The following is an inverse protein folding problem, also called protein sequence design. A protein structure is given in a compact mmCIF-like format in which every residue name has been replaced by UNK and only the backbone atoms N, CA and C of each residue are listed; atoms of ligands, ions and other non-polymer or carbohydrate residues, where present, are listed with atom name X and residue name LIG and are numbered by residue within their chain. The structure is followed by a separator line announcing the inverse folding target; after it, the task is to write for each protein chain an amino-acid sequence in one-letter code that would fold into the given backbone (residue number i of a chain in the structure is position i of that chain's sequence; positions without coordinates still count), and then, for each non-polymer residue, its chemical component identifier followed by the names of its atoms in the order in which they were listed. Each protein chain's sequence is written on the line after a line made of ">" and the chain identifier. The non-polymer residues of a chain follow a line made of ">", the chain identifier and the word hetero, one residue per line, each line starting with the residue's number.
data_IF_224882526839
#
_entry.id   IF_224882526839
#
_cell.length_a   1.000
_cell.length_b   1.000
_cell.length_c   1.000
_cell.angle_alpha   90.00
_cell.angle_beta   90.00
_cell.angle_gamma   90.00
#
_symmetry.space_group_name_H-M   'P 1'
#
loop_
_entity.id
_entity.type
_entity.pdbx_description
1 polymer ?
#
# COMPACT_ATOMS: atom_id res chain seq x y z
N UNK A 1 -7.80 -65.04 -0.07
CA UNK A 1 -6.43 -64.62 -0.41
C UNK A 1 -6.88 -62.41 -0.04
N UNK A 2 -6.68 -61.88 0.53
CA UNK A 2 -6.51 -60.52 0.59
C UNK A 2 -5.64 -60.17 -0.41
N UNK A 3 -5.38 -59.71 -1.21
CA UNK A 3 -4.39 -58.79 -2.11
C UNK A 3 -4.13 -57.51 -0.88
N UNK A 4 -3.37 -57.49 -0.16
CA UNK A 4 -2.40 -56.12 0.28
C UNK A 4 -2.13 -55.90 -0.44
N UNK A 5 -2.64 -54.68 -1.12
CA UNK A 5 -2.36 -53.54 -1.74
C UNK A 5 -1.18 -52.47 -0.88
N UNK A 6 -0.05 -52.53 -1.32
CA UNK A 6 1.25 -52.07 -0.55
C UNK A 6 0.50 -50.41 -0.84
N UNK A 7 0.83 -49.62 0.30
CA UNK A 7 0.73 -48.15 0.26
C UNK A 7 1.73 -47.75 -0.52
N UNK A 8 0.48 -46.73 -1.78
CA UNK A 8 1.54 -46.46 -2.83
C UNK A 8 1.85 -44.80 -1.72
N UNK A 9 2.91 -44.71 -1.82
CA UNK A 9 3.84 -43.20 -1.04
C UNK A 9 4.29 -42.66 -1.88
N UNK A 10 3.96 -41.34 -1.68
CA UNK A 10 4.00 -40.27 -3.09
C UNK A 10 5.25 -40.22 -3.61
N UNK A 11 6.22 -39.96 -4.87
CA UNK A 11 7.68 -39.62 -5.25
C UNK A 11 7.73 -37.98 -4.21
N UNK A 12 9.00 -38.35 -4.65
CA UNK A 12 9.58 -36.82 -4.42
C UNK A 12 8.98 -35.61 -5.26
N UNK A 13 9.19 -36.23 -6.73
CA UNK A 13 8.70 -34.85 -7.14
C UNK A 13 7.00 -34.78 -7.07
N UNK A 14 5.95 -35.88 -7.31
CA UNK A 14 4.59 -35.55 -6.26
C UNK A 14 4.44 -34.75 -5.44
N UNK A 15 5.50 -35.33 -4.28
CA UNK A 15 5.67 -34.12 -3.20
C UNK A 15 5.74 -32.26 -3.38
N UNK A 16 6.56 -32.18 -4.34
CA UNK A 16 7.47 -30.78 -4.67
C UNK A 16 5.95 -30.59 -5.54
N UNK A 17 5.61 -30.95 -6.53
CA UNK A 17 4.50 -30.65 -6.77
C UNK A 17 3.66 -29.87 -6.21
N UNK A 18 2.98 -30.73 -5.06
CA UNK A 18 1.93 -30.83 -4.64
C UNK A 18 2.07 -29.46 -3.32
N UNK A 19 2.99 -29.03 -2.89
CA UNK A 19 3.52 -28.44 -2.12
C UNK A 19 2.46 -26.78 -2.63
N UNK A 20 2.36 -26.37 -3.46
CA UNK A 20 1.54 -25.43 -3.91
C UNK A 20 2.64 -23.92 -3.87
N UNK A 21 3.54 -24.15 -3.36
CA UNK A 21 4.52 -22.97 -3.91
C UNK A 21 5.31 -23.34 -4.84
N UNK A 22 5.92 -21.98 -5.94
CA UNK A 22 6.86 -22.37 -6.81
C UNK A 22 8.39 -22.89 -5.97
N UNK A 23 8.74 -24.01 -6.50
CA UNK A 23 9.74 -24.74 -6.66
C UNK A 23 10.65 -25.21 -7.37
N UNK A 24 12.38 -24.74 -7.20
CA UNK A 24 13.29 -24.39 -8.10
C UNK A 24 14.30 -25.51 -7.79
N UNK A 25 14.75 -26.14 -8.30
CA UNK A 25 16.11 -26.49 -7.91
C UNK A 25 17.46 -26.23 -9.12
N UNK A 26 18.75 -25.86 -8.47
CA UNK A 26 19.66 -25.99 -9.43
C UNK A 26 20.82 -26.45 -8.98
N UNK A 27 21.87 -26.60 -9.96
CA UNK A 27 23.18 -26.76 -9.63
C UNK A 27 23.86 -25.66 -8.90
N UNK A 28 25.20 -25.92 -8.42
CA UNK A 28 26.33 -24.43 -7.51
C UNK A 28 26.32 -23.73 -8.84
N UNK A 29 26.34 -23.64 -9.85
CA UNK A 29 26.43 -22.96 -10.88
C UNK A 29 25.24 -21.91 -11.47
N UNK A 30 24.15 -22.42 -10.80
CA UNK A 30 23.14 -21.99 -11.22
C UNK A 30 22.02 -22.18 -12.63
N UNK A 31 22.64 -23.07 -13.01
CA UNK A 31 21.39 -23.80 -13.85
C UNK A 31 20.53 -25.05 -13.28
N UNK A 32 19.56 -24.48 -14.06
CA UNK A 32 18.17 -24.99 -13.32
C UNK A 32 17.71 -26.56 -13.45
N UNK A 33 17.76 -26.96 -12.53
CA UNK A 33 17.81 -28.65 -12.67
C UNK A 33 16.26 -28.96 -12.62
N UNK A 34 15.18 -28.22 -11.81
CA UNK A 34 14.00 -28.71 -11.70
C UNK A 34 13.44 -27.43 -11.77
N UNK A 35 11.93 -27.78 -11.69
CA UNK A 35 10.33 -26.44 -11.88
C UNK A 35 9.61 -26.74 -12.01
N UNK A 36 8.61 -26.82 -10.29
CA UNK A 36 7.91 -26.79 -11.10
C UNK A 36 6.35 -26.10 -11.31
N UNK A 37 5.06 -27.08 -11.35
CA UNK A 37 3.90 -26.42 -11.87
C UNK A 37 3.78 -24.96 -11.42
N UNK A 38 4.04 -25.09 -10.24
CA UNK A 38 3.51 -23.41 -9.10
C UNK A 38 4.64 -22.36 -9.67
N UNK A 39 5.91 -22.87 -9.89
CA UNK A 39 7.30 -22.30 -10.72
C UNK A 39 6.65 -21.97 -12.41
N UNK A 40 5.78 -22.18 -12.82
CA UNK A 40 5.65 -22.16 -13.82
C UNK A 40 4.42 -20.60 -13.75
N UNK A 41 3.27 -21.04 -13.33
CA UNK A 41 3.01 -20.28 -13.05
C UNK A 41 3.07 -18.89 -12.55
N UNK A 42 3.99 -18.92 -11.43
CA UNK A 42 4.78 -17.68 -11.07
C UNK A 42 5.70 -16.98 -11.91
N UNK A 43 6.53 -17.23 -12.51
CA UNK A 43 7.37 -17.00 -13.54
C UNK A 43 6.92 -16.97 -14.98
N UNK A 44 6.26 -17.40 -15.53
CA UNK A 44 5.54 -17.48 -16.69
C UNK A 44 6.23 -18.72 -17.16
N UNK A 45 7.27 -19.37 -17.09
CA UNK A 45 8.10 -19.85 -17.91
C UNK A 45 7.72 -21.82 -17.91
N UNK A 46 7.45 -22.19 -18.91
CA UNK A 46 7.64 -23.67 -19.26
C UNK A 46 8.28 -24.62 -18.60
N UNK A 47 8.13 -25.23 -17.57
CA UNK A 47 9.63 -25.90 -16.91
C UNK A 47 10.28 -26.93 -18.28
N UNK A 48 9.82 -27.09 -19.25
CA UNK A 48 10.89 -27.18 -20.55
C UNK A 48 11.49 -26.04 -21.36
N UNK A 49 11.17 -24.87 -20.92
CA UNK A 49 11.92 -23.86 -21.20
C UNK A 49 12.86 -23.32 -20.28
N UNK A 50 12.47 -23.89 -18.72
CA UNK A 50 13.26 -22.74 -17.52
C UNK A 50 14.34 -23.86 -17.52
N UNK A 51 14.10 -25.33 -17.57
CA UNK A 51 15.06 -26.47 -17.19
C UNK A 51 16.34 -26.32 -18.10
N UNK A 52 18.01 -26.34 -17.48
CA UNK A 52 19.02 -26.35 -18.42
C UNK A 52 18.87 -24.20 -18.76
N UNK A 53 18.33 -23.78 -18.13
CA UNK A 53 18.82 -22.25 -18.21
C UNK A 53 19.51 -21.93 -17.07
N UNK A 54 19.87 -20.54 -17.01
CA UNK A 54 20.60 -20.17 -15.92
C UNK A 54 19.62 -19.40 -14.97
N UNK A 55 19.40 -19.50 -13.82
CA UNK A 55 18.33 -19.41 -13.02
C UNK A 55 18.26 -17.65 -13.09
N UNK A 56 19.13 -16.78 -13.03
CA UNK A 56 19.62 -15.45 -13.17
C UNK A 56 18.37 -15.09 -14.42
N UNK A 57 18.77 -15.79 -15.55
CA UNK A 57 17.49 -15.18 -17.37
C UNK A 57 16.36 -15.51 -16.50
N UNK A 58 15.59 -16.60 -15.92
CA UNK A 58 14.54 -16.63 -15.74
C UNK A 58 13.73 -16.39 -14.34
N UNK A 59 14.27 -16.00 -13.65
CA UNK A 59 13.71 -15.39 -12.39
C UNK A 59 14.10 -13.88 -12.05
N UNK A 60 15.16 -13.36 -12.02
CA UNK A 60 15.05 -11.92 -11.45
C UNK A 60 16.01 -10.97 -12.47
N UNK A 61 15.38 -9.82 -12.59
CA UNK A 61 15.92 -8.90 -13.78
C UNK A 61 17.86 -7.95 -13.42
N UNK A 62 17.35 -7.89 -12.09
CA UNK A 62 18.39 -7.12 -11.22
C UNK A 62 18.99 -7.56 -10.14
N UNK A 63 19.00 -8.68 -9.97
CA UNK A 63 19.02 -9.16 -8.45
C UNK A 63 20.65 -8.52 -8.30
N UNK A 64 20.44 -7.71 -7.31
CA UNK A 64 21.79 -7.09 -7.24
C UNK A 64 23.30 -8.33 -6.80
N UNK A 65 24.24 -7.51 -7.30
CA UNK A 65 25.71 -8.82 -7.28
C UNK A 65 25.69 -8.83 -5.64
N UNK A 66 25.22 -7.98 -5.25
CA UNK A 66 25.33 -8.29 -3.18
C UNK A 66 24.28 -9.17 -2.81
N UNK A 67 22.83 -8.99 -2.95
CA UNK A 67 22.10 -10.07 -2.62
C UNK A 67 22.32 -11.25 -3.21
N UNK A 68 23.15 -11.63 -4.82
CA UNK A 68 23.71 -12.99 -4.95
C UNK A 68 24.51 -13.56 -4.55
N UNK A 69 25.72 -12.43 -3.85
CA UNK A 69 27.15 -13.02 -3.29
C UNK A 69 26.11 -13.37 -1.38
N UNK A 70 25.00 -12.20 -0.90
CA UNK A 70 24.56 -12.88 0.25
C UNK A 70 23.85 -14.26 0.47
N UNK A 71 23.14 -14.64 -0.65
CA UNK A 71 22.74 -16.13 -0.85
C UNK A 71 23.88 -17.14 -0.75
N UNK A 72 24.48 -16.75 -1.42
CA UNK A 72 25.95 -18.13 -1.81
C UNK A 72 26.66 -17.73 -0.74
N UNK A 73 27.33 -16.75 0.33
CA UNK A 73 27.55 -16.75 1.56
C UNK A 73 26.95 -17.48 3.03
N UNK A 74 25.79 -17.40 2.44
CA UNK A 74 24.88 -18.44 3.65
C UNK A 74 24.87 -19.69 3.27
N UNK A 75 24.52 -19.94 1.96
CA UNK A 75 25.31 -21.43 1.46
C UNK A 75 26.22 -22.07 1.40
N UNK A 76 27.08 -21.08 1.79
CA UNK A 76 28.42 -22.12 1.88
C UNK A 76 28.77 -22.09 3.15
N UNK A 77 28.18 -21.45 4.31
CA UNK A 77 28.22 -21.83 5.56
C UNK A 77 27.10 -22.70 6.01
N UNK A 78 26.18 -23.16 5.32
CA UNK A 78 25.30 -24.11 5.67
C UNK A 78 24.03 -23.97 6.12
N UNK A 79 23.77 -22.42 6.12
CA UNK A 79 22.28 -21.85 6.32
C UNK A 79 21.05 -21.89 5.70
N UNK A 80 20.18 -21.68 5.65
CA UNK A 80 19.06 -21.29 4.82
C UNK A 80 18.93 -19.62 4.76
N UNK A 81 18.86 -19.03 3.56
CA UNK A 81 18.65 -17.69 3.01
C UNK A 81 17.10 -17.90 2.73
N UNK A 82 16.35 -16.31 3.40
CA UNK A 82 14.91 -16.18 3.26
C UNK A 82 14.25 -14.68 2.73
N UNK A 83 14.46 -14.20 1.93
CA UNK A 83 14.22 -12.79 1.48
C UNK A 83 13.08 -12.33 0.36
N UNK A 84 12.74 -11.20 0.19
CA UNK A 84 12.01 -11.16 -0.68
C UNK A 84 12.54 -9.90 -1.75
N UNK A 85 12.16 -10.17 -3.08
CA UNK A 85 12.71 -9.07 -4.03
C UNK A 85 12.10 -9.26 -4.95
N UNK A 86 12.00 -8.40 -5.58
CA UNK A 86 11.40 -8.27 -7.43
C UNK A 86 11.72 -9.35 -8.12
N UNK A 87 10.97 -10.25 -8.54
CA UNK A 87 11.01 -11.06 -9.82
C UNK A 87 10.35 -11.01 -11.24
N UNK A 88 11.30 -10.90 -11.95
CA UNK A 88 10.34 -11.39 -13.49
C UNK A 88 10.05 -12.31 -14.27
N UNK A 89 8.37 -12.20 -14.35
CA UNK A 89 7.85 -12.99 -15.03
C UNK A 89 8.57 -12.99 -16.59
N UNK A 90 8.12 -14.19 -17.13
CA UNK A 90 8.70 -14.34 -18.71
C UNK A 90 7.93 -13.27 -19.70
N UNK A 91 7.16 -12.39 -19.42
CA UNK A 91 6.10 -11.16 -20.25
C UNK A 91 6.99 -10.11 -19.92
N UNK A 92 7.83 -10.34 -19.29
CA UNK A 92 8.36 -9.12 -18.73
C UNK A 92 7.78 -8.11 -17.08
N UNK A 93 6.56 -8.48 -16.67
CA UNK A 93 6.33 -8.14 -15.51
C UNK A 93 7.45 -8.54 -13.88
N UNK A 94 7.09 -7.37 -13.41
CA UNK A 94 8.00 -7.41 -12.20
C UNK A 94 6.85 -8.19 -10.78
N UNK A 95 7.08 -8.87 -10.47
CA UNK A 95 6.37 -9.41 -9.05
C UNK A 95 7.08 -9.31 -8.11
N UNK A 96 6.80 -9.12 -6.40
CA UNK A 96 8.03 -9.35 -5.45
C UNK A 96 7.42 -11.01 -4.83
N UNK A 97 8.15 -11.68 -4.64
CA UNK A 97 8.18 -13.11 -4.48
C UNK A 97 8.87 -12.87 -3.16
N UNK A 98 8.21 -13.43 -2.02
CA UNK A 98 9.16 -14.55 -0.79
C UNK A 98 9.93 -15.38 -1.31
N UNK A 99 11.41 -15.51 -1.35
CA UNK A 99 12.09 -16.85 -1.72
C UNK A 99 12.90 -17.65 -0.13
N UNK A 100 12.53 -18.36 -0.40
CA UNK A 100 13.84 -19.25 0.71
C UNK A 100 14.81 -20.02 -0.14
N UNK A 101 15.85 -20.07 0.05
CA UNK A 101 16.89 -21.01 -0.60
C UNK A 101 17.75 -21.55 0.66
N UNK A 102 17.81 -23.28 0.49
CA UNK A 102 18.28 -23.67 0.66
C UNK A 102 19.67 -24.75 0.04
N UNK A 103 20.51 -24.89 0.56
CA UNK A 103 21.71 -25.93 0.17
C UNK A 103 21.46 -26.66 0.57
N UNK A 104 21.71 -28.13 -0.73
CA UNK A 104 21.64 -29.63 -1.02
C UNK A 104 23.64 -29.59 -0.76
N UNK A 105 23.40 -31.07 0.35
CA UNK A 105 25.29 -30.96 0.69
C UNK A 105 25.16 -32.12 0.84
N UNK A 106 26.30 -32.53 0.26
CA UNK A 106 26.96 -34.01 0.42
C UNK A 106 28.30 -34.02 0.96
N UNK A 107 28.68 -34.57 2.14
CA UNK A 107 29.65 -34.70 2.87
C UNK A 107 30.59 -33.51 2.86
N UNK A 108 29.72 -32.75 3.52
CA UNK A 108 29.80 -31.03 3.32
C UNK A 108 30.18 -30.14 2.39
N UNK A 109 30.30 -30.57 1.06
CA UNK A 109 30.13 -29.90 -0.13
C UNK A 109 28.92 -29.48 -0.62
N UNK A 110 28.93 -28.01 -0.87
CA UNK A 110 27.08 -27.87 -1.42
C UNK A 110 27.42 -28.47 -3.32
N UNK A 111 26.53 -29.22 -3.07
CA UNK A 111 26.51 -29.66 -4.72
C UNK A 111 24.69 -29.21 -5.42
N UNK A 112 24.17 -28.18 -4.71
CA UNK A 112 22.98 -27.84 -5.25
C UNK A 112 22.18 -26.61 -4.40
N UNK A 113 21.13 -26.29 -4.92
CA UNK A 113 20.55 -25.35 -4.34
C UNK A 113 18.40 -25.39 -4.26
N UNK A 114 17.69 -25.41 -3.38
CA UNK A 114 16.77 -25.18 -3.95
C UNK A 114 15.94 -24.35 -3.22
N UNK A 115 15.16 -23.94 -4.01
CA UNK A 115 14.98 -22.41 -3.85
C UNK A 115 13.42 -22.10 -3.50
N UNK A 116 12.70 -21.72 -2.67
CA UNK A 116 10.86 -22.16 -3.00
C UNK A 116 10.59 -20.48 -2.49
N UNK A 117 9.72 -20.12 -3.77
CA UNK A 117 9.10 -18.77 -4.08
C UNK A 117 7.75 -19.20 -3.70
N UNK A 118 7.15 -18.26 -2.53
CA UNK A 118 5.98 -17.55 -2.55
C UNK A 118 5.61 -16.30 -3.30
N UNK A 119 4.61 -15.70 -4.19
CA UNK A 119 4.33 -14.32 -4.49
C UNK A 119 3.51 -14.00 -3.38
N UNK A 120 4.09 -12.63 -2.73
CA UNK A 120 3.78 -12.20 -1.90
C UNK A 120 3.00 -11.42 -1.76
N UNK A 121 2.00 -11.14 -3.05
CA UNK A 121 0.69 -10.19 -3.30
C UNK A 121 -0.31 -11.35 -3.26
N UNK A 122 0.17 -13.10 -3.03
CA UNK A 122 -0.83 -14.23 -3.26
C UNK A 122 -1.14 -14.36 -1.77
N UNK A 123 0.31 -14.58 -1.10
CA UNK A 123 0.24 -14.60 0.81
C UNK A 123 -0.73 -13.59 1.08
N UNK A 124 -0.35 -12.44 1.08
CA UNK A 124 -0.77 -10.84 1.77
C UNK A 124 -2.74 -11.21 0.96
N UNK A 125 -2.76 -11.36 -0.12
CA UNK A 125 -4.04 -11.62 -1.13
C UNK A 125 -5.19 -12.76 -0.36
N UNK A 126 -4.93 -13.81 0.53
CA UNK A 126 -5.56 -14.47 1.58
C UNK A 126 -5.47 -14.08 2.47
N UNK A 127 -4.45 -13.53 3.02
CA UNK A 127 -4.84 -13.06 4.32
C UNK A 127 -5.70 -11.24 4.52
N UNK A 128 -5.98 -10.68 3.52
CA UNK A 128 -6.61 -9.51 2.89
C UNK A 128 -7.70 -9.45 2.30
N UNK A 129 -8.20 -10.54 2.06
CA UNK A 129 -9.31 -10.41 0.80
C UNK A 129 -10.66 -10.75 1.42
N UNK A 130 -10.66 -11.03 2.77
CA UNK A 130 -11.81 -10.39 4.13
C UNK A 130 -11.46 -8.88 4.79
N UNK A 131 -10.46 -8.25 4.34
CA UNK A 131 -10.01 -6.78 5.02
C UNK A 131 -11.28 -5.65 4.45
N UNK A 132 -11.86 -5.18 4.90
CA UNK A 132 -12.03 -3.73 4.35
C UNK A 132 -11.46 -2.61 3.83
N UNK A 133 -10.01 -3.15 4.25
CA UNK A 133 -9.29 -2.12 3.77
C UNK A 133 -8.29 -2.19 2.61
N UNK A 134 -7.99 -1.52 2.38
CA UNK A 134 -6.93 -1.44 0.96
C UNK A 134 -5.24 -1.53 1.44
N UNK A 135 -4.73 -2.77 0.94
CA UNK A 135 -3.28 -3.12 1.02
C UNK A 135 -2.19 -2.67 -0.13
N UNK A 136 -1.29 -1.96 0.53
CA UNK A 136 0.15 -1.24 -0.23
C UNK A 136 1.14 -2.14 0.16
N UNK A 137 1.88 -2.59 -0.91
CA UNK A 137 3.47 -2.99 0.31
C UNK A 137 4.00 -1.83 -0.64
N UNK A 138 5.55 -1.11 -0.08
CA UNK A 138 6.43 -0.30 -0.15
C UNK A 138 7.73 -0.71 -0.15
N UNK A 139 8.36 -0.75 -0.99
CA UNK A 139 10.06 -0.78 -0.82
C UNK A 139 10.26 0.08 -0.30
N UNK A 140 12.22 0.12 0.11
CA UNK A 140 12.52 1.07 0.69
C UNK A 140 12.64 2.76 0.40
N UNK A 141 12.34 2.48 -0.90
CA UNK A 141 12.28 4.29 -1.57
C UNK A 141 10.63 4.55 -1.51
N UNK A 142 9.59 4.15 -1.19
CA UNK A 142 8.36 4.43 -1.12
C UNK A 142 7.75 3.90 -2.23
N UNK A 143 8.09 3.14 -3.40
CA UNK A 143 7.69 2.85 -4.67
C UNK A 143 6.67 1.39 -4.13
N UNK A 144 6.00 1.40 -4.95
CA UNK A 144 4.82 0.43 -4.53
C UNK A 144 4.61 -0.80 -5.77
N UNK A 145 4.98 -2.18 -4.55
CA UNK A 145 5.35 -2.79 -5.54
C UNK A 145 4.58 -4.37 -6.04
N UNK A 146 3.37 -3.78 -4.41
CA UNK A 146 1.72 -4.55 -4.78
C UNK A 146 1.05 -2.96 -4.10
N UNK A 147 -0.42 -3.71 -4.64
CA UNK A 147 -1.49 -3.19 -4.27
C UNK A 147 -2.53 -4.16 -4.57
N UNK A 148 -3.50 -4.38 -3.41
CA UNK A 148 -4.18 -4.94 -3.36
C UNK A 148 -6.31 -4.51 -4.08
N UNK A 149 -6.92 -5.28 -4.91
CA UNK A 149 -7.68 -4.48 -6.02
C UNK A 149 -8.99 -3.74 -5.05
N UNK A 150 -8.41 -3.59 -3.75
CA UNK A 150 -9.19 -2.83 -2.94
C UNK A 150 -8.93 -1.67 -3.01
N UNK A 151 -7.83 -0.93 -3.63
CA UNK A 151 -7.28 0.34 -3.92
C UNK A 151 -8.42 1.31 -5.04
N UNK A 152 -9.00 0.33 -6.30
CA UNK A 152 -9.85 0.44 -7.13
C UNK A 152 -10.85 0.91 -6.38
N UNK A 153 -11.68 -0.10 -5.86
CA UNK A 153 -13.04 0.14 -5.68
C UNK A 153 -13.00 1.04 -3.95
N UNK A 154 -12.03 1.37 -3.32
CA UNK A 154 -12.22 2.18 -2.41
C UNK A 154 -11.70 3.61 -2.59
N UNK A 155 -10.90 3.55 -3.91
CA UNK A 155 -10.05 5.37 -3.74
C UNK A 155 -9.97 5.56 -5.45
N UNK A 156 -10.91 4.86 -6.34
CA UNK A 156 -10.78 4.84 -7.87
C UNK A 156 -9.04 4.81 -8.43
N UNK A 157 -8.42 4.08 -7.27
CA UNK A 157 -7.07 3.53 -8.04
C UNK A 157 -6.97 2.90 -9.08
N UNK A 158 -6.52 2.40 -10.27
CA UNK A 158 -5.93 1.64 -11.02
C UNK A 158 -5.11 0.52 -10.65
N UNK A 159 -4.96 -1.01 -10.26
CA UNK A 159 -3.99 -1.52 -9.63
C UNK A 159 -2.53 -0.93 -10.33
N UNK A 160 -2.94 -1.43 -11.64
CA UNK A 160 -1.21 -0.98 -12.74
C UNK A 160 -1.15 -0.01 -12.60
N UNK A 161 -1.82 1.27 -12.58
CA UNK A 161 -1.20 2.62 -12.08
C UNK A 161 -0.73 2.92 -10.92
N UNK A 162 -0.89 2.20 -9.91
CA UNK A 162 -0.37 2.51 -8.57
C UNK A 162 1.36 1.88 -8.59
N UNK A 163 0.94 0.41 -9.31
CA UNK A 163 2.66 -0.52 -9.28
C UNK A 163 3.22 0.16 -9.44
N UNK A 164 4.39 0.26 -9.09
CA UNK A 164 5.56 1.07 -9.60
C UNK A 164 6.08 2.57 -9.56
N UNK A 165 5.20 2.63 -9.11
CA UNK A 165 4.75 4.58 -8.89
C UNK A 165 5.13 4.62 -7.24
N UNK A 166 5.31 6.01 -6.85
CA UNK A 166 5.96 6.31 -5.28
C UNK A 166 4.24 6.74 -4.48
N UNK A 167 4.31 5.64 -3.41
CA UNK A 167 3.02 5.92 -2.78
C UNK A 167 2.90 7.36 -2.56
N UNK A 168 3.95 7.97 -2.01
CA UNK A 168 4.05 9.32 -1.60
C UNK A 168 3.41 10.62 -3.08
N UNK A 169 3.50 10.05 -3.94
CA UNK A 169 2.40 10.97 -4.81
C UNK A 169 0.93 10.84 -4.95
N UNK A 170 0.33 9.71 -4.00
CA UNK A 170 -1.07 9.76 -3.83
C UNK A 170 -1.29 10.58 -2.36
N UNK A 171 -0.50 11.04 -1.74
CA UNK A 171 -0.91 11.74 -0.32
C UNK A 171 -0.44 13.66 -0.27
N UNK A 172 -1.49 13.73 0.20
CA UNK A 172 -1.49 15.49 -0.17
C UNK A 172 -0.40 15.96 0.57
N UNK A 173 0.62 16.75 -0.16
CA UNK A 173 1.90 17.77 0.66
C UNK A 173 1.90 18.23 1.94
N UNK A 174 1.12 18.21 1.98
CA UNK A 174 1.40 18.97 3.49
C UNK A 174 1.36 17.72 4.73
N UNK A 175 0.75 16.15 4.03
CA UNK A 175 0.66 14.77 5.18
C UNK A 175 2.03 14.61 4.85
N UNK A 176 2.79 14.79 3.87
CA UNK A 176 4.35 13.80 3.07
C UNK A 176 5.09 13.79 4.37
N UNK A 177 5.02 14.78 5.67
CA UNK A 177 6.13 14.51 6.51
C UNK A 177 5.83 13.80 7.12
N UNK A 178 4.40 13.55 7.50
CA UNK A 178 3.76 12.86 8.54
C UNK A 178 4.16 11.37 7.92
N UNK A 179 3.72 11.12 6.97
CA UNK A 179 3.76 9.77 6.58
C UNK A 179 5.26 9.23 6.68
N UNK A 180 6.24 10.29 6.29
CA UNK A 180 7.69 9.74 6.29
C UNK A 180 7.77 9.37 7.50
N UNK A 181 7.50 10.22 8.60
CA UNK A 181 7.55 9.81 9.57
C UNK A 181 6.93 8.30 10.38
N UNK A 182 5.81 7.58 9.73
CA UNK A 182 5.19 7.06 9.76
C UNK A 182 5.77 5.15 9.28
N UNK A 183 6.46 5.87 8.14
CA UNK A 183 7.51 4.85 7.66
C UNK A 183 8.87 4.44 8.29
N UNK A 184 8.78 5.29 9.27
CA UNK A 184 10.25 5.38 9.85
C UNK A 184 10.53 3.86 10.52
N UNK A 185 11.43 3.06 11.22
CA UNK A 185 11.30 2.12 11.99
C UNK A 185 11.30 2.18 13.13
N UNK A 186 10.53 1.42 13.50
CA UNK A 186 10.66 1.39 14.90
C UNK A 186 9.95 -0.40 15.13
N UNK A 187 11.43 -0.93 15.84
CA UNK A 187 11.23 -2.04 16.11
C UNK A 187 10.51 -2.65 17.75
N UNK A 188 10.12 -1.74 18.30
CA UNK A 188 9.26 -1.77 19.63
C UNK A 188 7.55 -1.67 19.52
N UNK A 189 7.72 -1.43 18.16
CA UNK A 189 5.59 -1.07 17.48
C UNK A 189 5.71 -2.29 16.57
N UNK A 190 4.42 -3.50 16.80
CA UNK A 190 4.11 -4.38 15.88
C UNK A 190 3.57 -3.22 14.68
N UNK A 191 2.93 -2.36 15.01
CA UNK A 191 2.36 -1.24 13.93
C UNK A 191 1.89 0.24 14.28
N UNK A 192 2.35 0.83 13.18
CA UNK A 192 2.31 2.14 13.82
C UNK A 192 0.91 2.85 12.96
N UNK A 193 0.06 4.00 13.53
CA UNK A 193 -1.18 4.25 12.48
C UNK A 193 -1.21 6.21 12.97
N UNK A 194 -1.48 6.67 11.58
CA UNK A 194 -1.62 7.88 11.50
C UNK A 194 -2.99 8.11 10.84
N UNK A 195 -2.96 9.42 10.05
CA UNK A 195 -4.39 9.84 9.45
C UNK A 195 -3.76 10.84 8.96
N UNK A 196 -3.75 10.53 7.71
CA UNK A 196 -3.30 11.71 6.47
C UNK A 196 -4.81 11.85 5.33
N UNK A 197 -4.30 12.64 4.12
CA UNK A 197 -5.13 12.98 2.64
C UNK A 197 -4.65 12.19 1.63
N UNK A 198 -5.37 11.43 1.00
CA UNK A 198 -5.26 10.77 -0.34
C UNK A 198 -6.12 11.38 -1.81
N UNK A 199 -5.22 11.28 -2.86
CA UNK A 199 -6.10 11.91 -3.92
C UNK A 199 -6.97 10.82 -4.37
N UNK A 200 -8.38 10.65 -4.17
CA UNK A 200 -9.12 9.76 -4.77
C UNK A 200 -9.89 10.97 -6.60
N UNK A 201 -10.46 10.29 -6.90
CA UNK A 201 -10.95 10.65 -8.10
C UNK A 201 -11.04 12.50 -8.19
N UNK A 202 -9.88 13.11 -8.23
CA UNK A 202 -9.24 14.44 -8.21
C UNK A 202 -9.80 15.14 -7.05
N UNK A 203 -9.97 14.64 -5.81
CA UNK A 203 -10.03 14.96 -4.45
C UNK A 203 -9.64 14.76 -3.57
N UNK A 204 -9.18 15.45 -2.47
CA UNK A 204 -8.70 15.04 -1.38
C UNK A 204 -9.60 14.83 -0.35
N UNK A 205 -9.10 13.34 0.04
CA UNK A 205 -9.99 12.67 1.17
C UNK A 205 -9.04 11.44 1.83
N UNK A 206 -9.43 12.11 3.57
CA UNK A 206 -8.68 10.99 4.46
C UNK A 206 -9.06 10.21 5.00
N UNK A 207 -7.90 9.23 5.07
CA UNK A 207 -7.86 8.30 5.05
C UNK A 207 -6.78 7.76 6.69
N UNK A 208 -7.16 6.68 7.50
CA UNK A 208 -6.03 5.85 8.65
C UNK A 208 -5.56 4.85 7.64
N UNK A 209 -3.67 5.50 8.13
CA UNK A 209 -2.89 4.70 7.37
C UNK A 209 -2.30 3.43 8.28
N UNK A 210 -2.27 2.25 8.35
CA UNK A 210 -1.68 1.68 9.31
C UNK A 210 -0.57 0.88 8.66
N UNK A 211 0.61 1.05 9.48
CA UNK A 211 2.08 0.84 8.88
C UNK A 211 2.76 -0.07 9.61
N UNK A 212 2.80 -1.63 9.00
CA UNK A 212 3.79 -2.47 9.50
C UNK A 212 4.58 -3.12 8.72
N UNK A 213 5.89 -3.00 9.90
CA UNK A 213 7.51 -3.71 8.87
C UNK A 213 7.45 -5.07 8.49
N UNK A 214 7.82 -5.23 7.18
CA UNK A 214 7.99 -6.72 6.85
C UNK A 214 9.61 -6.45 6.63
N UNK A 215 10.56 -7.37 7.62
CA UNK A 215 11.29 -7.63 7.21
C UNK A 215 11.93 -8.88 6.39
N UNK A 216 12.13 -8.84 5.54
CA UNK A 216 12.66 -9.71 4.64
C UNK A 216 14.09 -9.92 4.71
N UNK A 217 14.35 -11.30 5.03
CA UNK A 217 15.75 -11.62 4.84
C UNK A 217 16.92 -12.34 4.08
N UNK A 218 17.91 -11.44 3.26
CA UNK A 218 18.76 -10.26 4.65
C UNK A 218 18.07 -8.85 3.81
N UNK A 219 18.14 -7.97 4.78
CA UNK A 219 18.77 -6.72 4.06
C UNK A 219 17.19 -5.25 3.96
N UNK A 220 16.55 -6.03 2.55
CA UNK A 220 15.64 -5.23 2.50
C UNK A 220 14.57 -5.17 3.41
N UNK A 221 14.14 -4.02 3.71
CA UNK A 221 12.62 -3.54 4.42
C UNK A 221 11.63 -3.12 3.85
N UNK A 222 10.28 -4.44 3.64
CA UNK A 222 9.45 -3.47 2.59
C UNK A 222 8.31 -3.31 3.89
N UNK A 223 7.21 -2.13 3.46
CA UNK A 223 6.30 -1.86 4.57
C UNK A 223 4.94 -1.94 3.79
N UNK A 224 4.23 -2.85 5.01
CA UNK A 224 2.64 -2.86 4.64
C UNK A 224 1.83 -1.59 5.03
N UNK A 225 1.18 -1.32 3.99
CA UNK A 225 0.28 -0.22 4.18
C UNK A 225 -1.00 -0.35 4.38
N UNK A 226 -1.54 -0.59 5.35
CA UNK A 226 -3.08 -0.91 5.29
C UNK A 226 -3.67 0.50 5.25
N UNK A 227 -5.14 0.98 4.43
CA UNK A 227 -5.62 2.14 4.14
C UNK A 227 -6.90 1.96 4.21
N UNK A 228 -7.68 2.57 4.92
CA UNK A 228 -8.93 2.93 5.15
C UNK A 228 -9.57 4.23 5.41
N UNK A 229 -10.54 4.51 4.39
CA UNK A 229 -11.48 5.25 4.61
C UNK A 229 -11.71 6.34 6.21
N UNK A 230 -10.98 7.05 6.24
CA UNK A 230 -11.76 7.87 7.73
C UNK A 230 -13.04 8.46 7.42
N UNK A 231 -14.31 8.24 8.03
CA UNK A 231 -15.57 8.01 8.27
C UNK A 231 -15.39 9.67 8.94
N UNK A 232 -14.74 9.31 9.88
CA UNK A 232 -14.83 10.10 11.42
C UNK A 232 -14.30 11.80 10.73
N UNK A 233 -12.61 11.90 10.57
CA UNK A 233 -12.26 13.02 9.48
C UNK A 233 -13.14 13.56 8.81
N UNK A 234 -13.28 12.93 7.77
CA UNK A 234 -14.11 13.35 6.62
C UNK A 234 -15.46 14.37 6.70
N UNK A 235 -16.21 13.56 7.66
CA UNK A 235 -17.65 14.13 8.45
C UNK A 235 -16.81 15.66 9.09
N UNK A 236 -15.98 15.30 9.95
CA UNK A 236 -15.40 17.32 10.66
C UNK A 236 -15.04 18.05 9.61
N UNK A 237 -14.49 17.98 8.54
CA UNK A 237 -13.78 18.78 7.66
C UNK A 237 -15.13 19.39 6.87
N UNK A 238 -16.11 18.13 6.33
CA UNK A 238 -17.54 18.56 5.75
C UNK A 238 -18.07 19.38 6.39
N UNK A 239 -17.99 19.22 7.80
CA UNK A 239 -18.97 20.01 8.33
C UNK A 239 -18.59 21.24 8.80
N UNK A 240 -17.34 21.66 8.93
CA UNK A 240 -16.80 22.29 9.23
C UNK A 240 -16.74 23.55 7.60
N UNK A 241 -16.63 23.05 6.34
CA UNK A 241 -16.19 23.81 5.43
C UNK A 241 -18.17 24.02 5.08
N UNK A 242 -19.16 23.01 5.28
CA UNK A 242 -20.78 23.73 5.36
C UNK A 242 -21.10 24.97 6.41
N UNK A 243 -19.95 24.79 7.81
CA UNK A 243 -20.54 25.82 8.83
C UNK A 243 -19.71 27.01 7.75
N UNK A 244 -18.70 27.05 7.93
CA UNK A 244 -17.79 28.73 6.61
C UNK A 244 -18.93 28.40 5.71
N UNK A 245 -19.27 27.61 4.57
CA UNK A 245 -19.67 28.10 3.36
C UNK A 245 -21.55 29.11 4.26
N UNK A 246 -22.38 28.26 5.07
CA UNK A 246 -23.35 28.89 5.32
C UNK A 246 -23.16 30.17 5.88
N UNK A 247 -22.10 30.48 6.95
CA UNK A 247 -21.51 31.36 7.51
C UNK A 247 -20.99 32.13 6.49
N UNK A 248 -20.97 32.63 5.52
CA UNK A 248 -20.31 33.27 4.26
C UNK A 248 -21.32 33.90 3.30
N UNK A 249 -22.31 32.66 3.21
CA UNK A 249 -23.51 32.93 2.43
C UNK A 249 -24.90 34.07 3.38
N UNK A 250 -24.60 33.63 4.87
CA UNK A 250 -25.56 34.39 5.25
C UNK A 250 -25.11 36.04 5.94
N UNK A 251 -23.76 35.87 6.14
CA UNK A 251 -22.80 37.28 6.01
C UNK A 251 -23.01 38.38 4.86
N UNK A 252 -23.26 37.96 3.59
CA UNK A 252 -23.79 38.61 2.24
C UNK A 252 -24.96 38.65 2.42
N UNK A 253 -25.78 38.28 3.03
CA UNK A 253 -27.47 38.49 2.89
C UNK A 253 -27.18 39.39 4.04
N UNK A 254 -26.97 39.39 4.87
CA UNK A 254 -26.76 40.26 6.42
C UNK A 254 -25.88 41.95 5.55
N UNK A 255 -25.24 42.05 5.25
CA UNK A 255 -24.59 43.05 4.35
C UNK A 255 -25.43 43.64 3.29
N UNK A 256 -26.01 42.80 2.77
CA UNK A 256 -27.16 43.59 1.89
C UNK A 256 -28.33 43.94 2.39
N UNK A 257 -28.64 43.31 3.27
CA UNK A 257 -29.88 43.86 4.23
C UNK A 257 -29.30 45.34 5.10
N UNK A 258 -27.92 45.78 5.47
CA UNK A 258 -27.47 46.37 5.94
C UNK A 258 -27.35 47.90 4.93
N UNK A 259 -27.22 47.62 3.79
CA UNK A 259 -27.00 47.97 2.66
C UNK A 259 -28.46 48.82 2.49
N UNK A 260 -29.65 48.19 2.54
CA UNK A 260 -30.52 48.29 2.42
C UNK A 260 -31.55 49.11 3.34
N UNK A 261 -31.03 49.27 4.32
CA UNK A 261 -31.17 49.93 5.38
C UNK A 261 -31.03 51.31 5.53
N UNK A 262 -29.56 51.26 5.28
CA UNK A 262 -29.34 52.70 5.27
C UNK A 262 -29.10 53.67 3.92
N UNK A 263 -29.68 52.83 2.75
CA UNK A 263 -30.70 53.46 1.66
C UNK A 263 -32.14 53.96 2.35
N UNK A 264 -32.75 53.12 3.15
CA UNK A 264 -34.19 53.86 3.89
C UNK A 264 -33.87 54.92 4.79
N UNK A 265 -32.84 55.04 5.37
CA UNK A 265 -32.61 55.89 6.18
C UNK A 265 -32.85 57.28 6.15
N UNK A 266 -31.69 57.48 4.58
CA UNK A 266 -31.92 58.58 3.94
C UNK A 266 -32.97 59.00 3.15
N UNK A 267 -33.88 58.02 3.28
CA UNK A 267 -35.29 58.57 2.80
C UNK A 267 -36.38 58.54 3.73
N UNK A 268 -35.90 58.22 5.07
CA UNK A 268 -36.93 58.18 6.03
C UNK A 268 -37.81 59.71 6.47
N UNK A 269 -38.77 59.39 6.57
CA UNK A 269 -39.73 60.71 7.87
C UNK A 269 -39.00 60.40 9.03
N UNK A 270 -38.77 61.60 10.06
CA UNK A 270 -37.88 61.79 10.66
C UNK A 270 -38.71 60.38 12.24
N UNK A 271 -40.27 60.73 11.89
CA UNK A 271 -40.73 59.42 13.45
C UNK A 271 -40.38 57.75 12.77
N UNK A 272 -40.10 57.65 11.49
CA UNK A 272 -39.21 56.70 11.21
C UNK A 272 -37.85 55.99 11.21
N UNK A 273 -37.07 57.25 11.04
CA UNK A 273 -35.84 57.24 11.38
C UNK A 273 -34.75 56.43 12.38
N UNK A 274 -35.40 56.50 13.61
CA UNK A 274 -35.01 56.20 14.70
C UNK A 274 -35.20 54.79 15.01
N UNK A 275 -36.37 53.79 14.41
CA UNK A 275 -36.28 52.58 14.47
C UNK A 275 -35.52 51.97 13.05
N UNK A 276 -35.56 52.80 11.90
CA UNK A 276 -34.36 51.74 11.33
C UNK A 276 -32.93 51.85 11.55
N UNK A 277 -32.60 53.28 12.21
CA UNK A 277 -31.22 53.18 13.21
C UNK A 277 -30.90 52.27 13.65
N UNK A 278 -32.08 51.66 14.48
CA UNK A 278 -32.13 50.84 16.02
C UNK A 278 -31.98 49.27 15.28
N UNK A 279 -32.76 49.39 14.10
CA UNK A 279 -32.71 47.89 13.46
C UNK A 279 -31.04 48.16 12.67
N UNK A 280 -30.54 48.81 11.96
CA UNK A 280 -29.00 48.70 11.15
C UNK A 280 -27.95 48.85 12.42
N UNK A 281 -28.33 49.12 13.35
CA UNK A 281 -27.05 48.57 15.11
C UNK A 281 -27.30 47.56 15.12
N UNK A 282 -28.56 46.95 15.38
CA UNK A 282 -28.84 45.78 15.54
C UNK A 282 -28.20 44.96 14.81
N UNK A 283 -28.44 44.93 13.26
CA UNK A 283 -27.55 43.64 12.43
C UNK A 283 -26.52 44.16 12.63
N UNK A 284 -25.85 45.06 12.66
CA UNK A 284 -24.00 45.47 12.58
C UNK A 284 -23.76 44.20 13.86
N UNK A 285 -24.46 44.88 15.12
CA UNK A 285 -23.96 43.86 16.17
C UNK A 285 -23.57 42.35 16.08
N UNK A 286 -24.94 41.70 15.22
CA UNK A 286 -25.17 40.84 14.77
C UNK A 286 -24.00 39.86 13.52
N UNK A 287 -23.48 40.59 12.90
CA UNK A 287 -22.76 40.89 11.91
C UNK A 287 -21.27 40.49 12.47
N UNK A 288 -20.89 41.72 13.64
CA UNK A 288 -19.82 41.90 13.85
C UNK A 288 -19.42 39.71 14.99
N UNK A 289 -21.17 39.96 15.79
CA UNK A 289 -20.72 38.68 16.78
C UNK A 289 -20.87 37.07 15.95
N UNK A 290 -21.39 37.13 14.61
CA UNK A 290 -21.53 35.88 13.71
C UNK A 290 -19.59 35.71 12.82
N UNK A 291 -19.02 37.12 12.64
CA UNK A 291 -17.54 37.48 12.03
C UNK A 291 -16.30 36.53 13.49
N UNK A 292 -17.16 37.19 14.92
CA UNK A 292 -16.27 36.25 15.90
C UNK A 292 -16.15 35.13 16.38
N UNK A 293 -17.26 34.34 15.83
CA UNK A 293 -17.60 33.02 16.41
C UNK A 293 -17.07 32.12 15.08
N UNK A 294 -16.26 32.88 13.96
CA UNK A 294 -15.62 31.53 13.15
C UNK A 294 -14.36 32.03 12.81
N UNK A 295 -13.67 32.58 13.79
CA UNK A 295 -12.19 33.53 13.22
C UNK A 295 -11.61 31.97 13.95
N UNK A 296 -10.72 31.43 13.17
CA UNK A 296 -9.71 30.12 13.38
C UNK A 296 -9.12 30.39 14.71
#
# INVERSE_FOLDING_TARGET
>A
MVTQTLPVHPSADEMLQAIGHAVIATDTRGTVLYWNDAAEQLYGWPAADAVGRDITEVTVPELSQQAAAEIMAALREGRTWAGGFPVRRRGGEVLHALVTDSGVYRDGELIGIVGASLNLGDAVRHLMERSSDAAVLVDERHVVSYASPAVTNLFGWPVDAVVGTSLTDLIHPEDQDAFAELLTADPTVDERVGELRVRTDGTWSWVEVAVTDLYTQPGSRSVVCNIRRSERLARIEERERLIEAVHSEVLQDLFVAELELDRALTRAAPSSAARIDAARDALGRAMETLREVVKP
#
